data_IF_644868359014
#
_entry.id   IF_644868359014
#
_cell.length_a   1.000
_cell.length_b   1.000
_cell.length_c   1.000
_cell.angle_alpha   90.00
_cell.angle_beta   90.00
_cell.angle_gamma   90.00
#
_symmetry.space_group_name_H-M   'P 1'
#
loop_
_entity.id
_entity.type
_entity.pdbx_description
1 polymer ?
#
# COMPACT_ATOMS: atom_id res chain seq x y z
N UNK A 1 -4.75 15.50 7.26
CA UNK A 1 -3.95 13.63 6.44
C UNK A 1 -3.94 13.00 7.43
N UNK A 2 -3.21 11.55 6.98
CA UNK A 2 -2.37 10.43 8.00
C UNK A 2 -1.46 10.89 8.44
N UNK A 3 -1.20 10.83 9.89
CA UNK A 3 0.41 11.34 10.00
C UNK A 3 0.94 9.87 10.22
N UNK A 4 2.87 9.51 10.17
CA UNK A 4 3.06 9.13 10.74
C UNK A 4 3.93 9.09 12.04
N UNK A 5 3.73 7.97 13.02
CA UNK A 5 4.16 7.76 14.41
C UNK A 5 5.13 6.50 14.42
N UNK A 6 6.52 6.55 15.03
CA UNK A 6 7.30 6.09 15.19
C UNK A 6 7.65 5.68 16.73
N UNK A 7 7.63 4.47 17.14
CA UNK A 7 8.27 3.81 18.51
C UNK A 7 9.04 2.69 18.58
N UNK A 8 9.51 2.33 19.60
CA UNK A 8 10.26 0.95 20.19
C UNK A 8 9.42 0.11 21.10
N UNK A 9 9.47 -0.83 20.39
CA UNK A 9 8.56 -2.07 21.85
C UNK A 9 9.31 -2.78 22.14
N UNK A 10 8.73 -2.18 23.54
CA UNK A 10 9.23 -2.80 24.60
C UNK A 10 9.28 -4.13 25.07
N UNK A 11 10.21 -4.52 25.47
CA UNK A 11 10.00 -5.86 26.41
C UNK A 11 10.65 -6.52 27.38
N UNK A 12 9.77 -6.88 27.71
CA UNK A 12 10.44 -7.91 29.27
C UNK A 12 10.02 -9.19 28.67
N UNK A 13 10.87 -9.97 30.15
CA UNK A 13 10.44 -11.54 29.76
C UNK A 13 9.28 -12.25 29.76
N UNK A 14 8.69 -11.34 29.87
CA UNK A 14 7.24 -12.23 29.62
C UNK A 14 6.46 -11.86 28.59
N UNK A 15 6.37 -10.88 28.44
CA UNK A 15 5.21 -9.62 27.26
C UNK A 15 6.07 -8.57 26.58
N UNK A 16 5.72 -8.73 25.58
CA UNK A 16 6.08 -7.68 24.22
C UNK A 16 4.82 -6.14 24.74
N UNK A 17 5.45 -4.71 25.13
CA UNK A 17 4.58 -3.61 25.51
C UNK A 17 4.43 -3.10 23.77
N UNK A 18 3.63 -2.69 23.46
CA UNK A 18 3.60 -1.52 22.50
C UNK A 18 2.38 -0.69 22.50
N UNK A 19 2.50 0.04 21.17
CA UNK A 19 2.00 1.55 20.97
C UNK A 19 0.03 0.56 21.57
N UNK A 20 -0.62 1.61 22.12
CA UNK A 20 -2.01 1.44 22.70
C UNK A 20 -2.51 2.31 21.20
N UNK A 21 -3.59 1.61 20.88
CA UNK A 21 -4.04 2.08 19.42
C UNK A 21 -5.49 2.11 19.88
N UNK A 22 -6.67 3.20 18.94
CA UNK A 22 -8.09 3.03 19.67
C UNK A 22 -8.70 2.05 19.49
N UNK A 23 -9.53 1.37 20.22
CA UNK A 23 -10.22 -0.21 19.91
C UNK A 23 -11.20 0.22 18.67
N UNK A 24 -10.72 -1.11 17.33
CA UNK A 24 -11.65 -1.13 16.43
C UNK A 24 -13.80 -0.66 16.89
N UNK A 25 -14.15 0.21 16.16
CA UNK A 25 -15.15 0.15 16.32
C UNK A 25 -16.27 -1.12 15.51
N UNK A 26 -15.53 -1.84 14.95
CA UNK A 26 -15.98 -2.89 13.72
C UNK A 26 -15.73 -2.98 12.64
N UNK A 27 -15.93 -3.88 11.67
CA UNK A 27 -15.69 -4.16 10.54
C UNK A 27 -15.21 -3.36 9.62
N UNK A 28 -16.52 -1.98 9.94
CA UNK A 28 -16.38 -0.63 8.59
C UNK A 28 -15.80 0.26 9.26
N UNK A 29 -14.86 0.04 10.57
CA UNK A 29 -13.77 1.05 11.38
C UNK A 29 -13.02 1.93 10.08
N UNK A 30 -13.32 2.58 9.60
CA UNK A 30 -12.56 3.65 8.32
C UNK A 30 -11.39 4.05 8.99
N UNK A 31 -11.18 4.58 10.24
CA UNK A 31 -10.36 4.79 10.96
C UNK A 31 -9.98 4.16 12.16
N UNK A 32 -8.95 2.94 11.31
CA UNK A 32 -8.09 2.44 12.05
C UNK A 32 -6.35 2.77 12.24
N UNK A 33 -5.88 2.75 13.29
CA UNK A 33 -4.47 3.07 13.13
C UNK A 33 -3.56 2.01 12.40
N UNK A 34 -2.70 1.66 11.49
CA UNK A 34 -1.83 0.64 10.75
C UNK A 34 -0.48 1.04 11.50
N UNK A 35 -0.22 -0.60 11.99
CA UNK A 35 1.68 -0.51 12.08
C UNK A 35 1.99 -1.16 10.50
N UNK A 36 2.77 -0.34 10.33
CA UNK A 36 3.34 -0.15 8.48
C UNK A 36 4.30 -1.09 8.80
N UNK A 37 5.50 -1.49 9.72
CA UNK A 37 6.81 -2.17 9.12
C UNK A 37 7.42 -1.74 10.56
N UNK A 38 8.78 -2.36 10.69
CA UNK A 38 9.76 -2.47 11.98
C UNK A 38 10.99 -1.96 11.13
N UNK A 39 11.78 -0.96 11.72
CA UNK A 39 13.03 -0.72 10.73
C UNK A 39 13.99 -1.02 11.55
N UNK A 40 14.94 -1.67 11.81
CA UNK A 40 15.89 -1.41 12.86
C UNK A 40 15.05 -1.08 14.50
N UNK A 41 14.68 -2.00 14.85
CA UNK A 41 13.70 -1.93 16.35
C UNK A 41 13.07 -0.65 16.61
N UNK A 42 12.92 0.16 15.45
CA UNK A 42 11.64 1.09 15.34
C UNK A 42 10.58 0.81 14.24
N UNK A 43 9.10 0.71 15.29
CA UNK A 43 7.91 0.55 14.29
C UNK A 43 7.39 1.55 14.28
N UNK A 44 7.14 1.97 12.97
CA UNK A 44 6.19 2.95 12.10
C UNK A 44 4.82 2.38 11.91
N UNK A 45 3.76 3.62 12.17
CA UNK A 45 2.29 3.46 12.68
C UNK A 45 1.64 4.64 11.92
N UNK A 46 0.90 4.29 10.96
CA UNK A 46 -0.34 5.22 10.51
C UNK A 46 -1.29 5.52 11.49
N UNK A 47 -1.52 6.73 11.64
CA UNK A 47 -2.47 7.21 12.58
C UNK A 47 -3.13 8.04 11.60
N UNK A 48 -4.38 7.89 11.44
CA UNK A 48 -5.55 8.57 10.59
C UNK A 48 -6.21 10.15 11.25
N UNK A 49 -5.99 10.95 10.18
CA UNK A 49 -6.44 12.55 11.04
C UNK A 49 -7.91 12.12 11.69
N UNK A 50 -7.71 13.12 13.02
CA UNK A 50 -9.07 12.88 13.48
C UNK A 50 -9.34 11.94 14.71
N UNK A 51 -8.08 10.97 14.77
CA UNK A 51 -7.99 10.19 15.70
C UNK A 51 -7.46 10.59 16.95
N UNK A 52 -7.70 9.99 17.95
CA UNK A 52 -7.14 10.41 19.31
C UNK A 52 -6.45 9.31 20.25
N UNK A 53 -5.15 9.29 20.05
CA UNK A 53 -4.11 8.27 20.54
C UNK A 53 -4.85 8.35 22.18
N UNK A 54 -4.95 6.53 22.29
CA UNK A 54 -4.98 6.81 24.10
C UNK A 54 -4.18 6.63 24.93
N UNK A 55 -4.21 6.97 26.10
CA UNK A 55 -2.93 6.96 27.19
C UNK A 55 -2.21 5.91 26.69
N UNK A 56 -0.96 5.90 26.33
CA UNK A 56 0.39 5.14 26.22
C UNK A 56 0.11 4.59 27.46
N UNK A 57 0.95 3.42 28.01
CA UNK A 57 2.29 2.45 28.45
C UNK A 57 3.30 3.46 28.57
N UNK A 58 3.61 3.56 30.16
CA UNK A 58 5.01 4.44 30.24
C UNK A 58 6.45 4.21 29.69
N UNK A 59 6.04 2.78 28.84
CA UNK A 59 7.42 2.19 28.39
C UNK A 59 7.30 2.61 26.84
N UNK A 60 5.93 2.87 26.49
CA UNK A 60 6.07 3.74 25.62
C UNK A 60 5.65 5.39 24.54
N UNK A 61 6.63 5.74 23.71
CA UNK A 61 6.95 7.08 23.78
C UNK A 61 6.84 6.78 22.02
N UNK A 62 5.58 6.94 21.79
CA UNK A 62 5.60 7.52 19.99
C UNK A 62 5.48 9.01 19.61
N UNK A 63 6.58 8.83 18.64
CA UNK A 63 6.73 10.33 18.69
C UNK A 63 6.58 10.59 16.94
N UNK A 64 6.03 11.75 17.10
CA UNK A 64 5.74 12.04 15.32
C UNK A 64 7.16 12.04 14.52
N UNK A 65 6.37 11.54 13.31
CA UNK A 65 7.69 11.15 12.07
C UNK A 65 7.90 12.10 10.97
N UNK A 66 8.43 12.84 10.43
CA UNK A 66 8.73 13.62 9.29
C UNK A 66 9.12 12.42 8.33
N UNK A 67 8.23 12.63 7.13
CA UNK A 67 8.96 11.44 6.32
C UNK A 67 9.45 12.00 5.59
N UNK A 68 11.12 11.70 5.36
CA UNK A 68 11.29 12.15 4.15
C UNK A 68 11.18 10.81 2.98
N UNK A 69 11.93 11.41 1.82
CA UNK A 69 11.50 10.35 0.87
C UNK A 69 12.19 9.18 0.66
N UNK A 70 13.51 9.10 1.31
CA UNK A 70 14.47 8.16 1.85
C UNK A 70 13.59 7.06 2.56
N UNK A 71 12.57 7.83 3.94
CA UNK A 71 12.39 6.46 4.66
C UNK A 71 11.19 6.15 4.37
N UNK A 72 10.10 7.07 3.67
CA UNK A 72 9.29 6.72 3.02
C UNK A 72 9.47 5.55 2.21
N UNK A 73 10.30 5.14 0.87
CA UNK A 73 10.73 4.55 -0.04
C UNK A 73 10.82 3.25 0.95
N UNK A 74 12.43 3.24 2.03
CA UNK A 74 12.35 2.22 3.16
C UNK A 74 10.95 1.36 3.41
N UNK A 75 9.90 2.26 4.14
CA UNK A 75 8.74 2.04 5.11
C UNK A 75 8.03 1.08 3.75
N UNK A 76 7.90 1.77 2.43
CA UNK A 76 6.92 1.18 1.90
C UNK A 76 7.68 -0.05 1.29
N UNK A 77 8.97 -0.21 1.46
CA UNK A 77 9.51 -1.51 0.60
C UNK A 77 9.46 -3.08 1.87
N UNK A 78 9.31 -2.10 3.22
CA UNK A 78 9.32 -3.21 4.40
C UNK A 78 7.82 -3.13 4.69
N UNK A 79 7.09 -2.66 4.51
CA UNK A 79 5.37 -2.34 4.79
C UNK A 79 4.76 -4.16 4.05
N UNK A 80 4.36 -4.85 5.15
CA UNK A 80 3.19 -5.96 4.73
C UNK A 80 2.09 -5.44 3.90
N UNK A 81 1.22 -3.81 4.21
CA UNK A 81 0.62 -3.45 3.94
C UNK A 81 0.39 -3.15 2.38
N UNK A 82 1.43 -2.10 2.57
CA UNK A 82 2.29 -1.73 0.68
C UNK A 82 2.83 -3.16 -0.05
N UNK A 83 2.73 -4.29 0.40
CA UNK A 83 3.11 -5.71 -0.67
C UNK A 83 1.54 -6.06 -0.89
N UNK A 84 0.56 -6.31 0.03
CA UNK A 84 -0.74 -6.62 -0.39
C UNK A 84 -1.88 -6.15 -0.61
N UNK A 85 -1.24 -4.59 -1.07
CA UNK A 85 -1.99 -3.27 -1.89
C UNK A 85 -1.73 -3.75 -3.15
N UNK A 86 -0.52 -4.43 -3.41
CA UNK A 86 0.52 -4.64 -4.87
C UNK A 86 0.11 -6.01 -5.24
N UNK A 87 -0.27 -6.72 -4.55
CA UNK A 87 -1.17 -7.95 -4.49
C UNK A 87 -2.04 -8.02 -4.93
N UNK A 88 -3.27 -6.79 -4.49
CA UNK A 88 -4.88 -7.06 -4.33
C UNK A 88 -5.15 -6.09 -6.17
N UNK A 89 -3.61 -5.27 -6.39
CA UNK A 89 -4.61 -4.62 -7.58
C UNK A 89 -4.05 -5.63 -8.57
N UNK A 90 -2.90 -6.62 -8.39
CA UNK A 90 -2.53 -7.74 -9.70
C UNK A 90 -3.79 -8.65 -9.30
N UNK A 91 -4.72 -8.54 -8.56
CA UNK A 91 -5.55 -9.94 -8.74
C UNK A 91 -6.90 -8.93 -8.99
N UNK A 92 -6.81 -7.73 -9.15
CA UNK A 92 -8.21 -7.02 -9.78
C UNK A 92 -7.75 -7.01 -11.10
N UNK A 93 -6.47 -6.80 -11.71
CA UNK A 93 -6.60 -7.05 -13.05
C UNK A 93 -7.19 -8.67 -13.57
N UNK A 94 -6.50 -9.43 -12.79
CA UNK A 94 -6.37 -10.96 -13.08
C UNK A 94 -8.63 -11.31 -12.71
N UNK A 95 -8.54 -10.73 -12.44
CA UNK A 95 -10.43 -10.79 -12.31
C UNK A 95 -11.04 -10.98 -13.61
N UNK A 96 -10.18 -9.88 -14.54
CA UNK A 96 -11.05 -9.64 -15.41
C UNK A 96 -10.48 -9.64 -16.86
N UNK A 97 -8.75 -9.83 -16.97
CA UNK A 97 -7.80 -10.31 -17.05
C UNK A 97 -7.02 -11.55 -17.42
N UNK A 98 -7.32 -12.54 -17.97
CA UNK A 98 -6.32 -13.77 -17.57
C UNK A 98 -5.04 -13.21 -17.86
N UNK A 99 -3.54 -14.12 -17.49
CA UNK A 99 -2.58 -13.87 -17.94
C UNK A 99 -2.36 -14.09 -18.77
N UNK A 100 -3.04 -14.58 -19.84
CA UNK A 100 -2.42 -15.06 -21.25
C UNK A 100 -3.21 -13.85 -21.93
N UNK A 101 -4.18 -13.08 -21.81
CA UNK A 101 -4.75 -11.29 -21.98
C UNK A 101 -3.49 -11.04 -21.85
N UNK A 102 -2.68 -10.75 -20.63
CA UNK A 102 -2.12 -9.68 -20.15
C UNK A 102 -0.78 -9.92 -21.28
N UNK A 103 -0.58 -11.14 -21.63
CA UNK A 103 0.97 -11.73 -22.30
C UNK A 103 0.34 -11.33 -23.92
N UNK A 104 -0.75 -11.82 -24.52
CA UNK A 104 -1.36 -11.40 -25.52
C UNK A 104 -0.97 -9.96 -25.57
N UNK A 105 -1.56 -8.92 -24.89
CA UNK A 105 -1.45 -7.33 -25.01
C UNK A 105 0.23 -7.17 -24.83
N UNK A 106 0.65 -7.63 -24.36
CA UNK A 106 2.41 -7.12 -23.79
C UNK A 106 3.26 -7.57 -25.48
N UNK A 107 2.66 -8.77 -25.85
CA UNK A 107 3.47 -8.93 -27.28
C UNK A 107 3.08 -7.94 -28.43
N UNK A 108 1.71 -8.05 -28.01
CA UNK A 108 0.97 -6.85 -29.51
C UNK A 108 1.90 -5.63 -28.93
N UNK A 109 1.52 -4.99 -27.84
CA UNK A 109 2.55 -3.44 -27.47
C UNK A 109 3.97 -3.29 -27.70
N UNK A 110 4.72 -4.55 -27.33
CA UNK A 110 6.28 -4.47 -28.10
C UNK A 110 6.66 -4.89 -29.18
N UNK A 111 5.77 -5.36 -29.93
CA UNK A 111 5.92 -5.37 -31.56
C UNK A 111 5.46 -4.08 -32.21
N UNK A 112 4.55 -3.55 -31.49
CA UNK A 112 3.74 -2.18 -32.19
C UNK A 112 5.09 -1.03 -31.87
N UNK A 113 5.84 -0.87 -30.59
CA UNK A 113 6.79 0.14 -30.31
C UNK A 113 8.03 0.08 -31.14
N UNK A 114 7.95 -1.63 -31.25
CA UNK A 114 9.70 -1.60 -32.13
C UNK A 114 9.42 -1.88 -33.37
N UNK A 115 8.55 -1.79 -34.50
CA UNK A 115 7.54 -1.60 -35.80
C UNK A 115 7.96 -2.92 -36.33
N UNK A 116 8.04 -3.55 -35.59
CA UNK A 116 7.99 -5.51 -35.65
C UNK A 116 6.43 -5.41 -36.56
N UNK A 117 5.51 -5.35 -35.53
CA UNK A 117 4.17 -5.19 -35.68
C UNK A 117 3.40 -4.14 -35.82
N UNK A 118 2.40 -3.95 -36.95
CA UNK A 118 1.26 -3.33 -36.54
C UNK A 118 -0.46 -3.64 -36.55
N UNK A 119 -0.45 -3.73 -34.69
CA UNK A 119 -2.09 -3.74 -34.67
C UNK A 119 -2.91 -3.18 -35.50
N UNK A 120 -3.93 -4.36 -35.76
CA UNK A 120 -5.54 -3.89 -36.54
C UNK A 120 -6.49 -3.02 -35.36
N UNK A 121 -6.98 -2.19 -35.83
CA UNK A 121 -7.98 -1.32 -35.52
C UNK A 121 -9.12 -2.16 -33.81
N UNK A 122 -9.23 -3.41 -34.05
CA UNK A 122 -9.80 -4.06 -32.97
C UNK A 122 -8.96 -4.14 -32.11
N UNK A 123 -7.69 -4.21 -32.24
CA UNK A 123 -6.41 -4.95 -31.47
C UNK A 123 -6.25 -3.51 -30.34
N UNK A 124 -5.83 -2.51 -31.03
CA UNK A 124 -5.71 -1.11 -30.68
C UNK A 124 -6.83 -0.67 -29.64
N UNK A 125 -8.37 -0.82 -29.75
CA UNK A 125 -8.98 -0.65 -29.50
C UNK A 125 -9.59 -1.46 -27.98
N UNK A 126 -9.13 -2.75 -27.94
CA UNK A 126 -8.81 -3.65 -27.46
C UNK A 126 -7.69 -3.46 -25.99
N UNK A 127 -6.37 -3.06 -26.59
CA UNK A 127 -5.52 -2.79 -25.85
C UNK A 127 -5.77 -0.83 -24.76
N UNK A 128 -6.31 -0.04 -25.47
CA UNK A 128 -6.94 0.97 -24.93
C UNK A 128 -7.89 0.72 -23.68
N UNK A 129 -8.62 -0.20 -24.04
CA UNK A 129 -9.88 -0.72 -22.84
C UNK A 129 -8.95 -1.44 -21.53
N UNK A 130 -7.92 -2.10 -22.01
CA UNK A 130 -6.83 -2.84 -21.01
C UNK A 130 -6.03 -2.16 -19.94
N UNK A 131 -5.61 -1.10 -20.90
CA UNK A 131 -5.06 0.07 -20.27
C UNK A 131 -5.27 1.06 -19.51
N UNK A 132 -7.14 1.40 -19.51
CA UNK A 132 -7.66 1.97 -19.07
C UNK A 132 -8.36 1.10 -17.61
N UNK A 133 -8.03 -0.13 -18.26
CA UNK A 133 -8.26 -0.88 -16.11
C UNK A 133 -7.15 -0.94 -15.69
N UNK A 134 -6.38 -1.44 -16.41
CA UNK A 134 -4.72 -1.54 -15.72
C UNK A 134 -4.85 0.09 -14.52
N UNK A 135 -4.75 1.09 -15.34
CA UNK A 135 -4.57 2.63 -14.92
C UNK A 135 -5.64 2.80 -13.98
N UNK A 136 -6.78 2.31 -13.83
CA UNK A 136 -7.76 2.36 -12.59
C UNK A 136 -7.38 1.43 -11.71
N UNK A 137 -7.07 0.57 -11.79
CA UNK A 137 -6.39 -0.25 -10.78
C UNK A 137 -5.10 -0.01 -10.53
N UNK A 138 -4.58 0.29 -10.72
CA UNK A 138 -3.21 1.54 -10.36
C UNK A 138 -3.40 2.74 -9.51
N UNK A 139 -4.63 3.47 -10.00
CA UNK A 139 -4.98 4.26 -9.46
C UNK A 139 -5.71 4.09 -7.79
N UNK A 140 -6.32 3.22 -7.88
CA UNK A 140 -6.87 2.51 -6.59
C UNK A 140 -5.60 2.12 -5.74
N UNK A 141 -5.12 1.46 -6.05
CA UNK A 141 -3.58 0.90 -5.05
C UNK A 141 -2.63 2.02 -4.94
N UNK A 142 -2.83 3.61 -5.49
CA UNK A 142 -1.87 4.61 -4.68
C UNK A 142 -3.05 5.13 -4.06
N UNK A 143 -4.74 5.29 -4.28
CA UNK A 143 -5.29 5.50 -3.02
C UNK A 143 -4.97 4.95 -1.78
N UNK A 144 -5.12 3.70 -1.50
CA UNK A 144 -4.75 3.15 -0.80
C UNK A 144 -3.54 3.49 0.09
N UNK A 145 -2.29 3.30 -0.69
CA UNK A 145 -1.33 3.66 0.24
C UNK A 145 -1.09 5.38 0.49
N UNK A 146 -1.88 5.99 -0.01
CA UNK A 146 -1.85 7.71 0.57
C UNK A 146 -2.85 7.46 1.66
N UNK A 147 -3.58 6.57 1.68
CA UNK A 147 -4.66 6.31 3.25
C UNK A 147 -3.79 5.99 4.49
N UNK A 148 -2.82 5.30 4.08
CA UNK A 148 -1.47 5.06 5.37
C UNK A 148 -0.59 5.82 5.20
N UNK A 149 -0.79 7.08 4.46
CA UNK A 149 0.39 8.73 4.97
C UNK A 149 1.55 8.24 3.71
N UNK A 150 1.63 7.05 2.78
CA UNK A 150 2.60 6.62 1.70
C UNK A 150 2.53 6.66 0.37
#
# INVERSE_FOLDING_TARGET
>A
MTSIYAYQKASTPHTTIQMALPDSQGFDDALHCTELCTLDGTTYVAVPEGLTLPMQPPEIDPQPVVLTDALKEQIKSASTHVHLISERMIHKIRAQYSIDDEMYFARIGVGAATGMYTPTPGELAAMQEFGAFVEAARQWGRVERQALGL
#
